data_IF_704949134946
#
_entry.id   IF_704949134946
#
_cell.length_a   1.000
_cell.length_b   1.000
_cell.length_c   1.000
_cell.angle_alpha   90.00
_cell.angle_beta   90.00
_cell.angle_gamma   90.00
#
_symmetry.space_group_name_H-M   'P 1'
#
loop_
_entity.id
_entity.type
_entity.pdbx_description
1 polymer ?
#
# COMPACT_ATOMS: atom_id res chain seq x y z
N UNK A 1 50.21 -23.59 -6.03
CA UNK A 1 49.09 -22.99 -6.79
C UNK A 1 47.67 -23.19 -6.29
N UNK A 2 47.56 -24.24 -5.42
CA UNK A 2 46.63 -25.03 -5.75
C UNK A 2 45.19 -23.86 -4.05
N UNK A 3 46.64 -22.94 -3.40
CA UNK A 3 45.34 -22.08 -2.58
C UNK A 3 45.24 -21.04 -3.32
N UNK A 4 45.85 -20.63 -4.21
CA UNK A 4 45.50 -19.40 -5.30
C UNK A 4 44.07 -20.09 -5.97
N UNK A 5 44.22 -21.13 -6.12
CA UNK A 5 42.49 -21.32 -7.20
C UNK A 5 41.17 -21.64 -6.11
N UNK A 6 41.62 -21.67 -5.03
CA UNK A 6 40.67 -22.00 -3.80
C UNK A 6 39.90 -20.90 -3.54
N UNK A 7 41.18 -19.58 -3.11
CA UNK A 7 40.71 -18.48 -3.09
C UNK A 7 39.80 -17.81 -4.29
N UNK A 8 40.20 -18.08 -5.64
CA UNK A 8 39.35 -17.60 -6.82
C UNK A 8 38.49 -18.11 -7.00
N UNK A 9 37.96 -19.43 -6.56
CA UNK A 9 36.60 -20.22 -6.41
C UNK A 9 35.76 -19.54 -5.53
N UNK A 10 36.97 -19.06 -4.38
CA UNK A 10 35.66 -18.78 -3.08
C UNK A 10 35.19 -17.19 -3.52
N UNK A 11 36.49 -16.41 -4.21
CA UNK A 11 36.02 -15.22 -4.45
C UNK A 11 34.33 -14.98 -5.50
N UNK A 12 34.63 -15.73 -6.28
CA UNK A 12 33.24 -16.16 -7.75
C UNK A 12 32.22 -16.34 -6.48
N UNK A 13 31.98 -17.15 -5.75
CA UNK A 13 30.83 -17.31 -5.05
C UNK A 13 30.11 -16.29 -4.30
N UNK A 14 31.14 -15.11 -3.95
CA UNK A 14 30.08 -13.67 -3.91
C UNK A 14 29.88 -13.01 -4.22
N UNK A 15 30.08 -13.14 -5.83
CA UNK A 15 29.12 -11.95 -6.83
C UNK A 15 28.08 -12.72 -7.15
N UNK A 16 27.52 -13.70 -7.02
CA UNK A 16 26.22 -14.12 -7.79
C UNK A 16 24.88 -14.22 -6.84
N UNK A 17 25.00 -13.53 -5.65
CA UNK A 17 23.97 -12.98 -4.59
C UNK A 17 23.52 -12.23 -4.98
N UNK A 18 23.12 -11.43 -6.09
CA UNK A 18 22.06 -10.43 -6.38
C UNK A 18 21.66 -10.91 -8.12
N UNK A 19 21.08 -11.49 -8.19
CA UNK A 19 19.69 -11.81 -8.75
C UNK A 19 18.80 -10.75 -8.23
N UNK A 20 18.40 -9.60 -7.97
CA UNK A 20 17.42 -8.93 -7.79
C UNK A 20 16.05 -9.29 -8.43
N UNK A 21 15.81 -10.14 -8.20
CA UNK A 21 14.14 -10.07 -9.31
C UNK A 21 13.06 -9.56 -8.98
N UNK A 22 12.88 -8.56 -8.15
CA UNK A 22 11.94 -7.31 -7.95
C UNK A 22 11.75 -6.10 -9.16
N UNK A 23 12.93 -6.65 -10.26
CA UNK A 23 12.78 -5.29 -11.65
C UNK A 23 12.62 -6.27 -12.47
N UNK A 24 11.39 -6.89 -12.64
CA UNK A 24 10.51 -7.76 -13.55
C UNK A 24 9.59 -6.12 -14.72
N UNK A 25 10.76 -5.96 -16.12
CA UNK A 25 10.31 -4.81 -16.42
C UNK A 25 8.93 -4.71 -16.49
N UNK A 26 8.64 -6.20 -16.89
CA UNK A 26 6.73 -6.12 -17.29
C UNK A 26 5.95 -5.83 -16.53
N UNK A 27 6.03 -6.09 -15.17
CA UNK A 27 5.14 -4.96 -13.95
C UNK A 27 5.12 -3.96 -14.60
N UNK A 28 6.27 -3.12 -14.22
CA UNK A 28 6.13 -2.06 -13.73
C UNK A 28 5.73 -0.98 -15.04
N UNK A 29 6.05 -2.26 -16.47
CA UNK A 29 5.25 -1.78 -17.81
C UNK A 29 3.90 -1.54 -17.59
N UNK A 30 2.70 -2.04 -16.84
CA UNK A 30 2.06 -1.91 -16.52
C UNK A 30 1.59 -0.69 -15.70
N UNK A 31 1.99 -0.49 -15.00
CA UNK A 31 2.13 0.61 -13.83
C UNK A 31 1.72 2.07 -14.43
N UNK A 32 2.55 1.90 -15.39
CA UNK A 32 2.97 3.71 -16.61
C UNK A 32 2.00 3.72 -17.26
N UNK A 33 0.84 2.97 -17.49
CA UNK A 33 -0.21 3.03 -17.81
C UNK A 33 -1.75 3.22 -17.49
N UNK A 34 -1.74 2.96 -16.19
CA UNK A 34 -2.72 3.07 -15.35
C UNK A 34 -3.12 4.32 -14.90
N UNK A 35 -4.52 5.16 -15.61
CA UNK A 35 -5.41 6.15 -15.24
C UNK A 35 -5.60 5.58 -13.71
N UNK A 36 -5.23 6.81 -13.04
CA UNK A 36 -5.49 7.26 -11.30
C UNK A 36 -7.20 7.59 -11.57
N UNK A 37 -7.94 5.99 -10.63
CA UNK A 37 -9.57 6.17 -10.62
C UNK A 37 -9.59 7.82 -9.83
N UNK A 38 -10.10 8.85 -10.46
CA UNK A 38 -10.82 9.92 -9.88
C UNK A 38 -11.83 9.66 -8.97
N UNK A 39 -11.60 9.87 -7.97
CA UNK A 39 -12.83 9.91 -7.06
C UNK A 39 -13.64 11.02 -6.92
N UNK A 40 -15.00 11.65 -7.42
CA UNK A 40 -15.24 12.84 -7.34
C UNK A 40 -15.42 13.40 -6.01
N UNK A 41 -15.58 14.54 -5.97
CA UNK A 41 -15.93 15.22 -4.81
C UNK A 41 -17.21 15.11 -4.51
N UNK A 42 -17.83 14.85 -3.24
CA UNK A 42 -19.11 15.07 -2.70
C UNK A 42 -19.49 15.79 -1.53
N UNK A 43 -20.42 17.13 -2.06
CA UNK A 43 -20.44 17.95 -1.17
C UNK A 43 -19.35 18.98 -0.66
N UNK A 44 -18.44 19.23 -1.71
CA UNK A 44 -17.18 20.00 -1.19
C UNK A 44 -16.23 18.94 -0.85
N UNK A 45 -16.31 17.57 -0.50
CA UNK A 45 -15.16 16.60 0.19
C UNK A 45 -14.87 15.82 -0.79
N UNK A 46 -13.68 15.52 -0.33
CA UNK A 46 -12.68 14.49 -1.66
C UNK A 46 -12.65 12.88 -0.22
N UNK A 47 -12.36 11.96 -0.99
CA UNK A 47 -12.62 10.60 -0.88
C UNK A 47 -10.82 10.06 -1.09
N UNK A 48 -10.45 9.65 -0.16
CA UNK A 48 -8.79 8.54 -0.01
C UNK A 48 -9.30 7.27 0.12
N UNK A 49 -8.84 6.45 0.03
CA UNK A 49 -8.48 4.82 0.65
C UNK A 49 -7.20 4.17 0.90
N UNK A 50 -6.68 3.82 2.00
CA UNK A 50 -5.64 3.05 2.06
C UNK A 50 -5.96 2.09 3.41
N UNK A 51 -4.64 0.90 2.81
CA UNK A 51 -4.56 -0.36 3.57
C UNK A 51 -3.35 -0.08 3.95
N UNK A 52 -3.12 0.17 5.44
CA UNK A 52 -1.83 0.24 6.36
C UNK A 52 -1.77 -0.80 7.27
N UNK A 53 -2.60 -1.68 7.33
CA UNK A 53 -2.59 -2.62 8.66
C UNK A 53 -4.19 -2.83 9.06
N UNK A 54 -3.76 -3.33 10.31
CA UNK A 54 -5.15 -2.87 11.08
C UNK A 54 -5.79 -1.80 11.47
N UNK A 55 -7.40 -1.70 10.46
CA UNK A 55 -7.68 -0.60 9.87
C UNK A 55 -8.54 0.22 11.33
N UNK A 56 -8.08 -0.35 13.16
CA UNK A 56 -8.75 0.61 14.33
C UNK A 56 -7.54 1.39 13.96
N UNK A 57 -6.33 0.78 13.75
CA UNK A 57 -4.96 2.20 14.11
C UNK A 57 -4.97 3.02 13.18
N UNK A 58 -5.36 2.68 12.11
CA UNK A 58 -5.63 3.59 10.98
C UNK A 58 -6.26 4.36 11.15
N UNK A 59 -7.51 4.44 11.22
CA UNK A 59 -8.49 4.77 11.66
C UNK A 59 -8.88 5.74 12.74
N UNK A 60 -8.34 5.58 14.08
CA UNK A 60 -7.51 6.30 14.87
C UNK A 60 -6.69 7.34 14.32
N UNK A 61 -5.53 7.16 13.93
CA UNK A 61 -4.67 8.32 13.71
C UNK A 61 -5.32 9.04 11.95
N UNK A 62 -5.94 8.95 11.47
CA UNK A 62 -6.65 9.71 10.27
C UNK A 62 -7.68 10.41 10.89
N UNK A 63 -8.07 10.30 12.15
CA UNK A 63 -9.38 10.77 12.50
C UNK A 63 -9.19 11.94 13.72
N UNK A 64 -7.61 12.25 13.80
CA UNK A 64 -6.86 13.00 14.68
C UNK A 64 -6.46 14.29 13.87
N UNK A 65 -6.36 13.85 12.21
CA UNK A 65 -5.43 14.47 11.18
C UNK A 65 -6.96 15.84 11.08
N UNK A 66 -6.31 17.33 10.71
CA UNK A 66 -7.17 18.51 11.07
C UNK A 66 -7.57 18.49 9.42
N UNK A 67 -8.83 18.65 9.29
CA UNK A 67 -9.45 18.64 7.66
C UNK A 67 -9.83 17.35 7.12
N UNK A 68 -9.67 15.91 8.09
CA UNK A 68 -10.31 14.83 8.01
C UNK A 68 -11.80 15.26 8.70
N UNK A 69 -12.84 14.60 7.38
CA UNK A 69 -13.94 14.35 8.50
C UNK A 69 -14.62 13.70 9.31
N UNK A 70 -14.30 12.40 8.58
CA UNK A 70 -14.67 10.98 8.99
C UNK A 70 -14.13 9.87 8.28
N UNK A 71 -13.74 8.57 9.26
CA UNK A 71 -13.04 7.76 8.61
C UNK A 71 -14.06 6.33 8.78
N UNK A 72 -13.82 5.28 7.74
CA UNK A 72 -14.72 4.44 8.00
C UNK A 72 -14.07 3.35 7.44
N UNK A 73 -13.79 2.34 8.56
CA UNK A 73 -13.18 0.73 8.44
C UNK A 73 -13.97 0.08 7.57
N UNK A 74 -13.03 -0.79 6.48
CA UNK A 74 -13.96 -1.89 5.82
C UNK A 74 -12.70 -2.34 5.22
N UNK A 75 -13.09 -3.20 3.58
CA UNK A 75 -11.85 -3.98 3.05
C UNK A 75 -12.08 -3.55 1.75
N UNK A 76 -10.94 -3.81 1.22
CA UNK A 76 -10.54 -3.72 -0.86
C UNK A 76 -9.89 -4.55 -1.40
N UNK A 77 -10.09 -4.20 -2.60
CA UNK A 77 -8.62 -4.35 -3.02
C UNK A 77 -8.82 -6.03 -4.04
N UNK A 78 -9.86 -6.85 -3.12
CA UNK A 78 -10.34 -8.08 -3.21
C UNK A 78 -11.18 -8.56 -4.10
N UNK A 79 -11.67 -10.13 -4.53
CA UNK A 79 -12.59 -10.62 -5.14
C UNK A 79 -14.07 -10.55 -4.51
N UNK A 80 -13.83 -11.21 -3.05
CA UNK A 80 -15.50 -11.43 -2.73
C UNK A 80 -16.65 -10.26 -2.79
N UNK A 81 -17.68 -10.53 -2.98
CA UNK A 81 -18.61 -9.85 -2.57
C UNK A 81 -19.00 -9.45 -1.36
N UNK A 82 -19.29 -8.41 -0.79
CA UNK A 82 -19.45 -7.94 0.70
C UNK A 82 -18.90 -9.04 1.86
N UNK A 83 -17.47 -9.19 1.68
CA UNK A 83 -16.89 -9.71 2.66
C UNK A 83 -17.22 -9.07 3.69
N UNK A 84 -17.57 -10.59 5.05
CA UNK A 84 -17.67 -10.17 6.62
C UNK A 84 -15.97 -10.07 7.39
N UNK A 85 -16.14 -9.40 8.23
CA UNK A 85 -14.83 -9.46 9.35
C UNK A 85 -14.42 -11.29 9.63
N UNK A 86 -14.92 -12.15 9.46
CA UNK A 86 -14.93 -13.13 9.62
C UNK A 86 -14.33 -13.84 8.54
N UNK A 87 -15.01 -13.40 7.18
CA UNK A 87 -14.13 -13.87 6.08
C UNK A 87 -12.81 -13.49 5.95
N UNK A 88 -12.61 -12.43 5.69
CA UNK A 88 -11.80 -11.24 5.66
C UNK A 88 -10.46 -11.91 5.97
N UNK A 89 -10.79 -12.62 7.58
CA UNK A 89 -9.68 -13.28 8.56
C UNK A 89 -9.14 -14.34 8.06
N UNK A 90 -10.17 -14.93 7.05
CA UNK A 90 -9.53 -16.19 6.06
C UNK A 90 -7.99 -15.95 5.45
N UNK A 91 -7.70 -14.98 4.74
CA UNK A 91 -6.75 -14.74 3.51
C UNK A 91 -7.41 -14.77 2.49
N UNK A 92 -8.52 -15.81 2.26
CA UNK A 92 -9.53 -16.51 1.15
C UNK A 92 -10.34 -14.61 0.03
N UNK A 93 -10.33 -13.80 1.04
CA UNK A 93 -11.15 -12.64 0.28
C UNK A 93 -10.31 -11.98 -0.75
N UNK A 94 -9.07 -12.15 -0.72
CA UNK A 94 -8.26 -11.34 -1.62
C UNK A 94 -7.81 -9.67 -1.33
N UNK A 95 -9.10 -9.16 -0.05
CA UNK A 95 -8.98 -8.10 0.23
C UNK A 95 -7.93 -7.73 1.40
N UNK A 96 -7.56 -6.41 1.68
CA UNK A 96 -6.50 -5.70 2.78
C UNK A 96 -7.87 -5.28 3.68
N UNK A 97 -7.50 -4.75 5.20
CA UNK A 97 -7.99 -4.09 6.05
C UNK A 97 -7.78 -2.79 5.30
N UNK A 98 -8.67 -1.37 5.04
CA UNK A 98 -8.94 -0.73 4.48
C UNK A 98 -9.76 0.41 4.87
N UNK A 99 -9.74 1.50 4.81
CA UNK A 99 -9.92 2.97 5.52
C UNK A 99 -10.44 3.54 4.32
N UNK A 100 -11.60 4.54 4.57
CA UNK A 100 -12.14 5.42 3.60
C UNK A 100 -12.13 6.70 4.27
N UNK A 101 -11.01 7.24 4.12
CA UNK A 101 -10.95 9.14 4.57
C UNK A 101 -11.55 9.85 4.04
N UNK A 102 -12.70 10.81 4.36
CA UNK A 102 -13.33 11.27 4.13
C UNK A 102 -12.43 12.96 4.38
N UNK A 103 -12.15 13.89 3.16
CA UNK A 103 -11.78 14.94 3.78
C UNK A 103 -11.95 16.49 3.14
N UNK A 104 -11.56 17.51 3.90
CA UNK A 104 -12.06 18.68 3.30
C UNK A 104 -10.24 19.29 2.10
N UNK A 105 -10.38 19.42 0.80
CA UNK A 105 -9.01 19.22 0.19
C UNK A 105 -8.73 20.80 0.35
N UNK A 106 -9.27 21.69 0.79
CA UNK A 106 -9.32 22.93 1.40
C UNK A 106 -8.10 22.70 2.65
N UNK A 107 -8.39 22.21 3.67
CA UNK A 107 -7.79 22.01 4.97
C UNK A 107 -6.68 21.00 4.53
N UNK A 108 -6.55 19.78 4.09
CA UNK A 108 -5.65 18.95 3.78
C UNK A 108 -5.72 18.30 2.62
N UNK A 109 -4.45 18.47 2.26
CA UNK A 109 -4.20 17.59 0.84
C UNK A 109 -4.02 16.12 0.48
N UNK A 110 -4.41 15.59 -0.33
CA UNK A 110 -3.87 13.91 -0.65
C UNK A 110 -2.46 14.08 -0.16
N UNK A 111 -1.70 15.06 -0.85
CA UNK A 111 -0.27 14.27 -0.32
C UNK A 111 0.04 14.65 1.05
N UNK A 112 -0.38 15.12 1.80
CA UNK A 112 -0.30 15.30 3.32
C UNK A 112 -0.86 13.86 4.05
N UNK A 113 -2.06 13.59 3.64
CA UNK A 113 -2.29 12.45 3.89
C UNK A 113 -2.00 11.01 3.95
N UNK A 114 -0.96 11.25 2.38
CA UNK A 114 0.14 10.33 2.32
C UNK A 114 1.28 10.19 3.30
N UNK A 115 2.21 11.95 3.61
CA UNK A 115 2.52 11.88 4.15
C UNK A 115 2.26 11.10 5.92
N UNK A 116 1.13 10.87 6.37
CA UNK A 116 1.09 10.38 7.34
C UNK A 116 0.92 8.85 6.73
N UNK A 117 1.02 8.59 6.02
CA UNK A 117 0.56 7.05 5.38
C UNK A 117 1.78 6.62 5.78
N UNK A 118 3.17 6.93 4.76
CA UNK A 118 4.72 6.56 5.09
C UNK A 118 5.51 6.57 6.10
N UNK A 119 4.41 7.79 7.26
CA UNK A 119 5.06 8.06 8.30
C UNK A 119 4.82 7.25 8.97
N UNK A 120 3.02 6.62 9.51
CA UNK A 120 2.82 5.95 10.57
C UNK A 120 3.47 4.50 10.79
#
# INVERSE_FOLDING_TARGET
MEKLKISLLLYALVFTSCKNEAQNKTEQAALKNVQPVEVPLENGLAKAYFASGCFWCAEAVYESVIGVKEVVSGYSGGTTKNPTYESSSTGNTGHAESIEVIYDPEKVSFSELLDVYFNS
#
